data_IF_041937117656
#
_entry.id   IF_041937117656
#
_cell.length_a   1.000
_cell.length_b   1.000
_cell.length_c   1.000
_cell.angle_alpha   90.00
_cell.angle_beta   90.00
_cell.angle_gamma   90.00
#
_symmetry.space_group_name_H-M   'P 1'
#
loop_
_entity.id
_entity.type
_entity.pdbx_description
1 polymer ?
#
# COMPACT_ATOMS: atom_id res chain seq x y z
N UNK A 1 13.80 -16.12 32.66
CA UNK A 1 12.46 -16.62 32.06
C UNK A 1 11.75 -15.68 31.45
N UNK A 2 11.78 -14.48 32.25
CA UNK A 2 10.97 -13.07 32.12
C UNK A 2 11.25 -12.10 30.50
N UNK A 3 13.11 -12.42 30.48
CA UNK A 3 13.65 -11.61 29.54
C UNK A 3 12.75 -12.09 28.31
N UNK A 4 12.77 -13.23 27.91
CA UNK A 4 12.88 -13.77 26.64
C UNK A 4 11.03 -13.65 26.22
N UNK A 5 10.17 -13.15 27.04
CA UNK A 5 9.16 -12.43 27.00
C UNK A 5 8.69 -11.32 26.76
N UNK A 6 9.35 -10.63 26.90
CA UNK A 6 9.86 -9.29 26.67
C UNK A 6 10.44 -9.10 25.19
N UNK A 7 11.35 -9.61 24.77
CA UNK A 7 11.70 -9.92 23.62
C UNK A 7 10.80 -10.53 22.74
N UNK A 8 9.81 -11.29 22.83
CA UNK A 8 8.72 -11.65 22.33
C UNK A 8 7.63 -10.62 22.02
N UNK A 9 7.48 -9.95 22.81
CA UNK A 9 6.55 -9.02 23.02
C UNK A 9 6.90 -7.79 22.08
N UNK A 10 7.89 -7.50 21.74
CA UNK A 10 8.86 -6.32 21.24
C UNK A 10 9.10 -7.27 19.59
N UNK A 11 9.14 -8.13 19.25
CA UNK A 11 8.86 -8.44 17.84
C UNK A 11 7.98 -8.14 16.83
N UNK A 12 6.59 -8.16 17.17
CA UNK A 12 5.93 -7.11 15.96
C UNK A 12 6.02 -5.96 16.03
N UNK A 13 6.37 -5.05 17.28
CA UNK A 13 6.56 -3.72 16.59
C UNK A 13 7.90 -3.43 15.34
N UNK A 14 8.99 -4.09 15.40
CA UNK A 14 9.97 -3.85 14.97
C UNK A 14 9.49 -4.35 13.66
N UNK A 15 8.51 -5.32 13.14
CA UNK A 15 8.43 -5.49 12.03
C UNK A 15 7.45 -4.92 11.14
N UNK A 16 6.41 -4.06 11.87
CA UNK A 16 5.34 -2.72 11.68
C UNK A 16 6.56 -1.53 11.10
N UNK A 17 7.91 -1.45 11.65
CA UNK A 17 8.58 -0.45 11.40
C UNK A 17 9.74 -0.44 10.03
N UNK A 18 9.08 -1.99 9.15
CA UNK A 18 10.02 -1.30 7.75
C UNK A 18 9.00 -0.93 6.74
N UNK A 19 9.34 0.30 5.58
CA UNK A 19 8.88 0.81 4.74
C UNK A 19 8.98 -0.24 4.00
N UNK A 20 8.04 0.02 2.91
CA UNK A 20 8.68 -0.66 1.54
C UNK A 20 10.17 -0.42 0.89
N UNK A 21 10.81 0.56 1.20
CA UNK A 21 11.96 0.62 1.08
C UNK A 21 12.74 -0.17 1.26
N UNK A 22 12.93 -0.18 2.88
CA UNK A 22 13.94 -1.15 3.77
C UNK A 22 13.55 -2.88 2.99
N UNK A 23 11.86 -2.99 2.87
CA UNK A 23 11.73 -4.41 2.59
C UNK A 23 12.21 -4.66 1.19
N UNK A 24 12.62 -3.82 0.54
CA UNK A 24 13.07 -3.98 -1.32
C UNK A 24 14.57 -3.78 -0.69
N UNK A 25 15.24 -3.36 0.17
CA UNK A 25 16.64 -3.13 0.46
C UNK A 25 16.73 -4.68 1.02
N UNK A 26 16.38 -4.83 1.71
CA UNK A 26 16.76 -6.25 2.43
C UNK A 26 15.89 -7.64 1.45
N UNK A 27 15.86 -7.24 0.42
CA UNK A 27 15.30 -8.64 -0.73
C UNK A 27 14.03 -9.41 -0.62
N UNK A 28 13.11 -8.39 0.54
CA UNK A 28 11.72 -9.65 0.88
C UNK A 28 10.81 -8.60 -0.72
N UNK A 29 11.53 -7.78 -1.24
CA UNK A 29 10.40 -7.30 -2.21
C UNK A 29 10.56 -7.81 -3.77
N UNK A 30 11.63 -8.45 -3.48
CA UNK A 30 12.81 -8.75 -4.89
C UNK A 30 11.96 -9.49 -6.12
N UNK A 31 10.79 -10.54 -5.77
CA UNK A 31 9.92 -11.76 -6.67
C UNK A 31 9.24 -10.47 -7.24
N UNK A 32 9.36 -11.27 -8.62
CA UNK A 32 8.55 -10.52 -9.65
C UNK A 32 7.58 -10.62 -9.64
N UNK A 33 6.45 -9.30 -9.87
CA UNK A 33 4.83 -9.47 -9.69
C UNK A 33 4.54 -9.56 -11.21
N UNK A 34 3.83 -10.77 -11.57
CA UNK A 34 3.54 -11.56 -12.45
C UNK A 34 1.50 -12.07 -12.64
N UNK A 35 1.15 -10.34 -12.17
CA UNK A 35 -0.24 -10.41 -11.90
C UNK A 35 -0.11 -9.29 -13.08
N UNK A 36 -1.62 -9.24 -13.66
CA UNK A 36 -2.22 -8.17 -14.85
C UNK A 36 -1.93 -6.90 -14.34
N UNK A 37 -1.37 -5.67 -15.52
CA UNK A 37 -1.37 -4.58 -14.80
C UNK A 37 -2.92 -3.90 -14.08
N UNK A 38 -4.23 -4.18 -14.47
CA UNK A 38 -5.17 -3.74 -14.06
C UNK A 38 -5.13 -4.70 -12.50
N UNK A 39 -4.66 -5.46 -12.23
CA UNK A 39 -4.84 -6.11 -10.98
C UNK A 39 -3.56 -5.83 -9.77
N UNK A 40 -2.58 -5.32 -10.47
CA UNK A 40 -1.25 -4.64 -9.54
C UNK A 40 -1.98 -3.28 -8.51
N UNK A 41 -1.54 -3.54 -7.39
CA UNK A 41 -1.87 -2.81 -6.36
C UNK A 41 -1.19 -1.30 -6.75
N UNK A 42 -1.13 -0.43 -6.57
CA UNK A 42 -0.44 0.76 -6.60
C UNK A 42 0.42 1.37 -6.17
N UNK A 43 0.98 0.13 -4.73
CA UNK A 43 2.46 -0.05 -4.76
C UNK A 43 3.24 -0.68 -6.01
N UNK A 44 2.44 -1.81 -6.38
CA UNK A 44 3.34 -2.74 -7.48
C UNK A 44 3.29 -2.02 -8.66
N UNK A 45 2.58 -1.22 -9.08
CA UNK A 45 2.64 -0.33 -10.20
C UNK A 45 4.02 0.65 -9.96
N UNK A 46 4.15 1.38 -8.61
CA UNK A 46 5.15 2.30 -8.99
C UNK A 46 6.38 1.49 -8.21
N UNK A 47 6.84 0.49 -8.10
CA UNK A 47 7.81 -0.49 -7.88
C UNK A 47 8.41 -0.78 -9.08
N UNK A 48 7.32 -1.74 -9.95
CA UNK A 48 7.65 -1.89 -11.68
C UNK A 48 7.69 -0.87 -12.25
N UNK A 49 7.41 0.34 -12.38
CA UNK A 49 7.39 1.54 -13.28
C UNK A 49 9.29 2.04 -12.58
N UNK A 50 9.30 2.52 -11.46
CA UNK A 50 9.97 3.41 -10.95
C UNK A 50 11.47 2.72 -9.75
N UNK A 51 11.31 1.20 -9.37
CA UNK A 51 12.07 1.01 -8.30
C UNK A 51 12.56 -0.15 -8.70
N UNK A 52 12.62 -0.64 -9.67
CA UNK A 52 13.24 -1.59 -10.73
C UNK A 52 12.61 -3.22 -10.14
N UNK A 53 11.31 -3.19 -9.54
CA UNK A 53 11.02 -4.77 -9.40
C UNK A 53 10.53 -5.02 -10.56
N UNK A 54 10.98 -6.47 -11.13
CA UNK A 54 10.55 -7.35 -11.95
C UNK A 54 9.22 -7.41 -12.07
N UNK A 55 8.65 -7.43 -13.62
CA UNK A 55 7.23 -7.79 -13.63
C UNK A 55 7.49 -8.59 -15.18
N UNK A 56 6.28 -9.71 -15.64
CA UNK A 56 6.22 -10.07 -16.51
C UNK A 56 5.19 -9.22 -17.57
N UNK A 57 4.61 -8.11 -17.00
CA UNK A 57 3.91 -6.77 -17.61
C UNK A 57 4.86 -6.06 -18.29
N UNK A 58 4.52 -5.32 -19.70
CA UNK A 58 5.13 -4.45 -20.88
C UNK A 58 5.08 -3.14 -19.75
N UNK A 59 6.05 -2.47 -19.84
CA UNK A 59 5.94 -0.88 -19.15
C UNK A 59 5.42 -0.22 -19.54
N UNK A 60 4.72 -0.11 -21.23
CA UNK A 60 3.97 0.22 -21.55
C UNK A 60 2.03 -0.19 -20.82
N UNK A 61 2.01 -1.08 -20.85
CA UNK A 61 0.83 -2.14 -19.82
C UNK A 61 0.30 -1.04 -18.73
N UNK A 62 1.67 -1.46 -17.72
CA UNK A 62 1.96 -0.93 -16.62
C UNK A 62 1.62 1.10 -16.18
N UNK A 63 2.40 1.42 -17.25
CA UNK A 63 2.09 3.06 -17.32
C UNK A 63 0.89 3.45 -17.60
N UNK A 64 0.04 2.63 -18.19
CA UNK A 64 -1.05 2.71 -19.03
C UNK A 64 -1.73 2.78 -17.81
N UNK A 65 -1.84 1.74 -17.08
CA UNK A 65 -2.74 1.45 -15.63
C UNK A 65 -2.47 2.25 -15.17
N UNK A 66 -0.90 2.80 -14.24
CA UNK A 66 -0.68 3.77 -13.64
C UNK A 66 -1.26 5.73 -13.97
N UNK A 67 -1.36 5.62 -14.88
CA UNK A 67 -2.37 6.92 -15.12
C UNK A 67 -3.64 6.80 -15.56
N UNK A 68 -4.03 5.28 -15.59
CA UNK A 68 -5.54 5.66 -15.99
C UNK A 68 -6.01 5.46 -14.12
N UNK A 69 -5.41 5.24 -13.15
CA UNK A 69 -5.23 5.92 -11.70
C UNK A 69 -5.06 6.97 -11.23
N UNK A 70 -4.93 7.52 -11.67
CA UNK A 70 -4.33 9.30 -11.84
C UNK A 70 -3.10 8.85 -10.91
N UNK A 71 -2.20 7.83 -10.75
CA UNK A 71 -1.13 8.09 -9.35
C UNK A 71 0.18 9.58 -10.52
N UNK A 72 0.86 9.64 -9.45
CA UNK A 72 1.62 10.31 -9.64
C UNK A 72 2.98 10.03 -9.21
N UNK A 73 4.44 10.63 -9.33
CA UNK A 73 5.29 9.50 -8.94
C UNK A 73 5.90 10.14 -7.17
N UNK A 74 5.28 11.79 -7.00
CA UNK A 74 5.25 11.89 -6.02
C UNK A 74 4.73 11.54 -5.00
N UNK A 75 3.24 10.72 -5.30
CA UNK A 75 2.67 9.85 -4.29
C UNK A 75 3.35 8.33 -4.59
N UNK A 76 4.22 7.36 -5.17
CA UNK A 76 4.93 6.93 -5.10
C UNK A 76 5.93 7.11 -4.04
N UNK A 77 6.46 7.55 -4.53
CA UNK A 77 8.00 8.22 -3.56
C UNK A 77 7.56 8.52 -1.86
N UNK A 78 6.70 9.00 -1.56
CA UNK A 78 5.88 9.20 -0.39
C UNK A 78 5.28 7.70 0.19
N UNK A 79 4.82 7.01 -0.68
CA UNK A 79 4.28 5.37 -0.40
C UNK A 79 5.15 4.62 -0.23
N UNK A 80 6.36 4.59 -0.56
CA UNK A 80 7.36 3.64 -0.91
C UNK A 80 8.33 4.10 0.66
N UNK A 81 8.20 5.21 0.94
CA UNK A 81 8.94 5.54 2.42
C UNK A 81 8.46 5.00 3.86
N UNK A 82 7.25 5.42 3.60
CA UNK A 82 6.06 5.13 4.55
C UNK A 82 6.47 3.94 5.05
N UNK A 83 6.28 4.34 6.59
CA UNK A 83 6.29 2.94 7.41
C UNK A 83 5.19 2.16 7.43
N UNK A 84 5.21 0.89 7.52
CA UNK A 84 4.01 0.38 7.88
C UNK A 84 3.06 0.77 8.80
N UNK A 85 3.88 1.27 9.78
CA UNK A 85 3.03 2.05 11.22
C UNK A 85 2.24 2.85 11.14
N UNK A 86 2.90 4.15 10.05
CA UNK A 86 2.35 5.13 9.57
C UNK A 86 0.64 4.55 8.87
N UNK A 87 1.02 3.82 8.09
CA UNK A 87 -0.18 2.91 7.31
C UNK A 87 -1.43 2.43 8.20
N UNK A 88 -0.79 2.11 9.51
CA UNK A 88 -2.14 1.74 9.96
C UNK A 88 -2.58 2.53 10.92
N UNK A 89 -1.74 3.40 11.59
CA UNK A 89 -2.36 4.56 11.70
C UNK A 89 -2.98 5.40 11.17
N UNK A 90 -2.93 5.84 10.33
CA UNK A 90 -4.18 6.58 8.80
C UNK A 90 -4.71 5.89 8.71
N UNK A 91 -4.96 4.90 8.49
CA UNK A 91 -5.90 3.99 7.98
C UNK A 91 -7.30 3.84 9.23
N UNK A 92 -6.65 3.67 10.81
CA UNK A 92 -7.24 3.54 12.13
C UNK A 92 -7.95 5.01 12.09
N UNK A 93 -7.41 6.80 11.74
CA UNK A 93 -7.71 7.63 11.81
C UNK A 93 -8.85 7.79 10.87
N UNK A 94 -8.42 7.50 9.73
CA UNK A 94 -9.41 7.92 8.70
C UNK A 94 -10.83 7.10 9.03
N UNK A 95 -11.10 5.74 9.80
CA UNK A 95 -12.20 5.12 10.14
C UNK A 95 -12.64 5.66 10.95
N UNK A 96 -12.36 6.78 12.12
CA UNK A 96 -12.60 7.53 12.88
C UNK A 96 -13.96 9.01 12.49
N UNK A 97 -13.03 9.37 11.10
CA UNK A 97 -13.23 10.34 10.66
C UNK A 97 -14.76 10.05 9.84
N UNK A 98 -14.38 8.71 9.03
CA UNK A 98 -16.33 8.09 9.30
C UNK A 98 -17.22 7.38 9.69
N UNK A 99 -17.38 8.82 10.95
CA UNK A 99 -18.67 8.63 11.95
C UNK A 99 -19.77 8.69 10.57
N UNK A 100 -20.86 8.14 10.74
CA UNK A 100 -21.98 8.03 10.16
C UNK A 100 -22.83 9.06 9.31
N UNK A 101 -22.50 9.89 8.24
CA UNK A 101 -22.94 10.62 7.90
C UNK A 101 -24.52 9.76 7.78
N UNK A 102 -25.62 11.33 8.10
CA UNK A 102 -27.27 10.41 8.18
C UNK A 102 -27.68 9.89 6.93
N UNK A 103 -28.40 8.76 6.88
CA UNK A 103 -29.28 8.43 6.15
C UNK A 103 -29.62 9.26 5.12
N UNK A 104 -29.14 9.93 4.26
CA UNK A 104 -29.75 10.24 2.65
C UNK A 104 -30.45 10.17 2.28
N UNK A 105 -31.82 10.65 2.75
CA UNK A 105 -33.43 10.38 1.79
C UNK A 105 -33.38 9.64 0.77
N UNK A 106 -33.76 8.75 0.37
CA UNK A 106 -33.78 7.90 -1.08
C UNK A 106 -35.08 8.86 -1.47
N UNK A 107 -35.00 9.32 -2.62
CA UNK A 107 -36.56 9.58 -3.25
C UNK A 107 -36.95 8.46 -3.94
N UNK A 108 -37.77 7.53 -3.60
CA UNK A 108 -38.25 6.95 -4.68
C UNK A 108 -38.92 7.40 -5.68
N UNK A 109 -38.61 7.02 -6.68
CA UNK A 109 -39.02 7.31 -8.18
C UNK A 109 -40.96 7.25 -8.08
N UNK A 110 -41.74 7.92 -8.45
CA UNK A 110 -43.32 8.00 -8.54
C UNK A 110 -43.69 7.43 -9.51
N UNK A 111 -44.62 6.00 -8.84
CA UNK A 111 -44.93 5.20 -9.71
C UNK A 111 -46.22 5.88 -11.13
#
# INVERSE_FOLDING_TARGET
MKKTWIIAALSPFILAACSNQQAAQLGMRSSSVNVYAQQMSNIQLCETLYYNRASNQTRVAIGAEFNRRGLNKRWCDQEYKKFYVEKVVDGLLSRKEQAPTEPEPTIQPAI
#
